data_IF_769091203298
#
_entry.id   IF_769091203298
#
_cell.length_a   1.000
_cell.length_b   1.000
_cell.length_c   1.000
_cell.angle_alpha   90.00
_cell.angle_beta   90.00
_cell.angle_gamma   90.00
#
_symmetry.space_group_name_H-M   'P 1'
#
loop_
_entity.id
_entity.type
_entity.pdbx_description
1 polymer ?
#
# COMPACT_ATOMS: atom_id res chain seq x y z
N UNK A 1 -3.74 14.04 -12.31
CA UNK A 1 -3.95 12.89 -11.29
C UNK A 1 -3.17 11.98 -11.27
N UNK A 2 -2.81 12.15 -9.73
CA UNK A 2 -1.69 11.08 -8.84
C UNK A 2 -2.17 9.45 -8.91
N UNK A 3 -1.48 8.74 -9.33
CA UNK A 3 -1.73 7.27 -9.09
C UNK A 3 -0.49 6.94 -7.88
N UNK A 4 -1.19 6.12 -6.63
CA UNK A 4 -0.06 5.90 -5.80
C UNK A 4 0.04 4.30 -5.89
N UNK A 5 0.99 3.23 -5.90
CA UNK A 5 0.87 2.38 -5.83
C UNK A 5 1.54 1.85 -4.80
N UNK A 6 1.31 0.85 -4.12
CA UNK A 6 1.00 0.13 -2.67
C UNK A 6 1.30 -1.20 -2.91
N UNK A 7 3.00 -1.30 -2.53
CA UNK A 7 3.02 -3.30 -2.90
C UNK A 7 3.41 -3.31 -1.72
N UNK A 8 2.70 -4.57 -0.81
CA UNK A 8 2.96 -4.92 0.37
C UNK A 8 2.52 -6.13 0.73
N UNK A 9 2.83 -6.81 2.00
CA UNK A 9 2.61 -8.03 2.60
C UNK A 9 0.94 -8.12 2.72
N UNK A 10 0.10 -9.07 3.23
CA UNK A 10 -1.40 -9.29 3.66
C UNK A 10 -1.45 -8.01 4.91
N UNK A 11 -2.57 -7.50 4.85
CA UNK A 11 -2.72 -6.61 5.91
C UNK A 11 -4.49 -6.56 6.00
N UNK A 12 -5.13 -6.64 7.02
CA UNK A 12 -6.81 -6.30 7.26
C UNK A 12 -7.27 -5.00 6.93
N UNK A 13 -8.25 -5.60 6.25
CA UNK A 13 -9.27 -4.19 5.46
C UNK A 13 -8.96 -2.98 6.08
N UNK A 14 -9.23 -2.84 7.48
CA UNK A 14 -9.58 -1.69 8.62
C UNK A 14 -7.78 -1.18 8.29
N UNK A 15 -6.72 -1.83 8.16
CA UNK A 15 -5.52 -0.83 8.45
C UNK A 15 -5.71 -0.54 6.90
N UNK A 16 -5.57 -1.50 5.85
CA UNK A 16 -6.05 -0.58 4.51
C UNK A 16 -6.95 0.90 3.80
N UNK A 17 -7.76 0.44 4.62
CA UNK A 17 -8.60 1.94 4.70
C UNK A 17 -7.94 2.82 5.06
N UNK A 18 -7.29 2.90 6.68
CA UNK A 18 -6.70 3.99 7.31
C UNK A 18 -5.20 4.84 6.75
N UNK A 19 -4.67 3.77 5.67
CA UNK A 19 -3.29 3.82 4.55
C UNK A 19 -3.96 4.50 3.31
N UNK A 20 -5.13 4.25 2.42
CA UNK A 20 -5.44 4.75 1.76
C UNK A 20 -5.70 6.32 2.01
N UNK A 21 -6.73 6.52 3.18
CA UNK A 21 -7.52 7.76 3.93
C UNK A 21 -5.88 8.38 3.98
N UNK A 22 -5.21 8.05 4.67
CA UNK A 22 -4.25 8.79 4.97
C UNK A 22 -3.05 9.73 3.40
N UNK A 23 -2.98 8.64 2.71
CA UNK A 23 -1.94 8.89 1.32
C UNK A 23 -2.68 9.99 0.73
N UNK A 24 -3.76 9.48 0.59
CA UNK A 24 -5.22 10.63 -0.41
C UNK A 24 -4.84 12.24 0.67
N UNK A 25 -4.79 12.28 1.84
CA UNK A 25 -4.90 13.09 2.76
C UNK A 25 -3.61 14.23 2.48
N UNK A 26 -2.71 13.23 2.20
CA UNK A 26 -1.63 14.04 1.89
C UNK A 26 -1.20 14.53 0.78
N UNK A 27 -2.09 14.35 -0.46
CA UNK A 27 -2.02 14.77 -1.70
C UNK A 27 -2.62 15.81 -1.62
N UNK A 28 -3.58 15.50 -1.00
CA UNK A 28 -4.95 16.97 -0.75
C UNK A 28 -3.97 18.13 -0.31
N UNK A 29 -4.05 17.92 0.72
CA UNK A 29 -2.65 18.93 1.85
C UNK A 29 -1.49 19.18 0.81
N UNK A 30 -1.09 18.44 0.05
CA UNK A 30 0.13 19.20 -0.57
C UNK A 30 -0.12 19.53 -1.92
N UNK A 31 -0.47 19.59 -2.52
CA UNK A 31 -0.84 19.71 -3.66
C UNK A 31 -2.44 20.33 -4.11
N UNK A 32 -3.23 20.74 -3.34
CA UNK A 32 -4.34 21.16 -2.99
C UNK A 32 -5.09 20.66 -4.12
N UNK A 33 -5.57 19.40 -4.49
CA UNK A 33 -6.29 18.91 -5.23
C UNK A 33 -7.27 18.17 -4.53
N UNK A 34 -8.85 17.90 -5.07
CA UNK A 34 -9.61 17.20 -4.75
C UNK A 34 -9.43 15.84 -4.36
N UNK A 35 -9.99 15.27 -3.29
CA UNK A 35 -9.98 13.65 -2.97
C UNK A 35 -10.14 12.90 -4.25
N UNK A 36 -10.81 13.52 -5.06
CA UNK A 36 -11.31 12.77 -6.07
C UNK A 36 -10.47 12.53 -7.21
N UNK A 37 -9.28 13.24 -7.16
CA UNK A 37 -8.40 13.20 -8.44
C UNK A 37 -7.01 12.43 -7.85
N UNK A 38 -7.05 11.97 -6.78
CA UNK A 38 -6.05 10.67 -5.96
C UNK A 38 -6.04 9.35 -5.95
N UNK A 39 -5.83 8.28 -7.03
CA UNK A 39 -6.11 6.94 -6.63
C UNK A 39 -4.92 6.52 -5.74
N UNK A 40 -5.31 5.12 -5.27
CA UNK A 40 -4.22 4.40 -4.13
C UNK A 40 -4.57 2.92 -4.36
N UNK A 41 -3.47 2.41 -5.20
CA UNK A 41 -3.88 0.79 -5.35
C UNK A 41 -2.88 0.40 -4.44
N UNK A 42 -3.22 -1.22 -3.90
CA UNK A 42 -2.82 -1.83 -3.12
C UNK A 42 -2.96 -2.73 -3.01
N UNK A 43 -1.49 -3.32 -3.57
CA UNK A 43 -1.44 -5.00 -4.22
C UNK A 43 -1.09 -5.68 -2.90
N UNK A 44 -1.07 -6.28 -2.99
CA UNK A 44 -0.66 -7.33 -1.73
C UNK A 44 -0.24 -8.53 -2.01
N UNK A 45 0.73 -9.14 -1.93
CA UNK A 45 1.57 -10.20 -2.24
C UNK A 45 1.91 -11.04 -1.01
N UNK A 46 1.38 -12.85 -1.24
CA UNK A 46 1.57 -13.26 -0.72
C UNK A 46 3.18 -13.92 0.36
N UNK A 47 3.09 -14.13 1.27
CA UNK A 47 4.87 -14.35 1.62
C UNK A 47 5.28 -15.52 0.87
N UNK A 48 4.93 -16.33 0.73
CA UNK A 48 5.23 -17.27 -0.81
C UNK A 48 5.89 -16.41 -2.15
N UNK A 49 5.25 -15.11 -2.20
CA UNK A 49 5.88 -14.91 -3.58
C UNK A 49 6.97 -13.65 -3.61
N UNK A 50 7.38 -13.40 -2.26
CA UNK A 50 8.61 -12.39 -2.25
C UNK A 50 9.65 -13.01 -1.71
N UNK A 51 10.88 -12.32 -1.57
CA UNK A 51 11.75 -12.45 -0.56
C UNK A 51 13.04 -11.91 -0.50
N UNK A 52 13.52 -11.84 0.47
CA UNK A 52 14.78 -10.61 0.66
C UNK A 52 16.16 -11.51 1.00
N UNK A 53 17.02 -10.80 0.50
CA UNK A 53 18.44 -11.66 0.78
C UNK A 53 18.51 -13.23 0.27
N UNK A 54 17.99 -13.05 -1.11
CA UNK A 54 17.92 -14.52 -1.53
C UNK A 54 16.45 -15.76 -0.87
N UNK A 55 15.74 -15.36 0.39
CA UNK A 55 15.29 -16.30 0.89
C UNK A 55 13.58 -15.18 0.63
N UNK A 56 12.37 -16.63 0.58
CA UNK A 56 11.57 -15.98 0.80
C UNK A 56 10.56 -16.21 2.31
N UNK A 57 9.74 -15.16 1.92
CA UNK A 57 10.02 -14.45 3.44
C UNK A 57 8.76 -15.53 3.87
N UNK A 58 8.26 -16.24 3.12
CA UNK A 58 7.56 -17.43 4.17
C UNK A 58 8.18 -18.56 4.55
N UNK A 59 9.60 -18.74 4.43
CA UNK A 59 10.44 -19.28 4.79
C UNK A 59 11.07 -18.91 6.53
N UNK A 60 10.96 -17.60 6.20
CA UNK A 60 11.75 -16.88 7.23
C UNK A 60 10.73 -16.77 8.36
N UNK A 61 9.55 -16.52 8.32
CA UNK A 61 8.46 -16.61 9.40
C UNK A 61 8.43 -17.60 9.84
N UNK A 62 8.34 -17.76 11.77
CA UNK A 62 8.09 -18.56 12.40
C UNK A 62 6.74 -18.61 12.91
#
# INVERSE_FOLDING_TARGET
MPVVTVLQGPRDVEQKRELVTRITDAFVDAYKIPAEAVQVWVTEVPTDSWGTAGKLTADSVK
#
